data_IF_377601387800
#
_entry.id   IF_377601387800
#
_cell.length_a   1.000
_cell.length_b   1.000
_cell.length_c   1.000
_cell.angle_alpha   90.00
_cell.angle_beta   90.00
_cell.angle_gamma   90.00
#
_symmetry.space_group_name_H-M   'P 1'
#
loop_
_entity.id
_entity.type
_entity.pdbx_description
1 polymer ?
#
# COMPACT_ATOMS: atom_id res chain seq x y z
N UNK A 1 38.85 -26.83 -7.23
CA UNK A 1 37.36 -26.26 -7.78
C UNK A 1 36.94 -24.62 -8.73
N UNK A 2 36.77 -24.97 -9.30
CA UNK A 2 36.92 -23.68 -10.87
C UNK A 2 37.03 -21.86 -10.26
N UNK A 3 35.96 -22.23 -8.90
CA UNK A 3 35.73 -20.51 -8.45
C UNK A 3 37.64 -20.32 -7.85
N UNK A 4 38.09 -20.92 -7.23
CA UNK A 4 39.55 -20.09 -7.16
C UNK A 4 40.19 -20.12 -7.74
N UNK A 5 39.82 -19.56 -9.09
CA UNK A 5 40.50 -18.65 -10.05
C UNK A 5 40.51 -16.97 -10.52
N UNK A 6 39.00 -17.08 -9.32
CA UNK A 6 39.22 -15.58 -9.54
C UNK A 6 40.02 -15.12 -8.34
N UNK A 7 40.32 -13.93 -8.63
CA UNK A 7 40.72 -12.87 -6.82
C UNK A 7 39.57 -12.82 -5.88
N UNK A 8 40.10 -12.91 -4.71
CA UNK A 8 39.51 -13.30 -3.37
C UNK A 8 38.55 -11.56 -3.22
N UNK A 9 39.28 -10.28 -3.83
CA UNK A 9 38.19 -9.30 -3.11
C UNK A 9 37.20 -9.20 -4.47
N UNK A 10 37.45 -9.99 -5.80
CA UNK A 10 36.33 -9.64 -6.70
C UNK A 10 35.59 -11.02 -6.35
N UNK A 11 35.39 -11.95 -5.45
CA UNK A 11 34.77 -12.98 -5.05
C UNK A 11 33.76 -12.51 -3.94
N UNK A 12 34.14 -11.80 -3.19
CA UNK A 12 34.05 -10.95 -1.88
C UNK A 12 33.08 -10.23 -2.17
N UNK A 13 33.61 -9.27 -3.31
CA UNK A 13 32.56 -8.16 -3.86
C UNK A 13 31.23 -8.52 -4.24
N UNK A 14 31.45 -9.67 -5.32
CA UNK A 14 30.51 -10.37 -5.91
C UNK A 14 29.45 -10.78 -5.02
N UNK A 15 29.90 -11.71 -4.11
CA UNK A 15 28.91 -12.21 -2.74
C UNK A 15 28.45 -11.04 -1.84
N UNK A 16 28.94 -9.98 -1.86
CA UNK A 16 28.17 -9.30 -0.71
C UNK A 16 27.63 -8.23 -2.26
N UNK A 17 27.93 -7.42 -3.14
CA UNK A 17 27.48 -6.99 -4.08
C UNK A 17 25.66 -7.83 -4.75
N UNK A 18 25.78 -9.18 -4.72
CA UNK A 18 23.96 -9.87 -4.97
C UNK A 18 23.76 -9.67 -3.52
N UNK A 19 24.08 -9.68 -2.78
CA UNK A 19 22.79 -9.76 -1.57
C UNK A 19 22.62 -7.98 -1.28
N UNK A 20 23.56 -6.87 -1.47
CA UNK A 20 22.97 -5.58 -1.49
C UNK A 20 22.14 -5.03 -2.65
N UNK A 21 22.17 -5.84 -3.77
CA UNK A 21 20.88 -6.15 -4.73
C UNK A 21 19.93 -6.42 -4.87
N UNK A 22 19.90 -7.94 -3.60
CA UNK A 22 18.52 -8.17 -3.32
C UNK A 22 17.95 -7.16 -2.52
N UNK A 23 19.00 -6.92 -1.14
CA UNK A 23 17.69 -6.48 -0.37
C UNK A 23 17.49 -4.75 -0.94
N UNK A 24 18.08 -4.34 -2.13
CA UNK A 24 17.78 -2.81 -2.78
C UNK A 24 16.10 -3.07 -3.25
N UNK A 25 16.62 -4.54 -3.88
CA UNK A 25 15.34 -4.90 -4.66
C UNK A 25 13.93 -5.15 -3.57
N UNK A 26 14.10 -5.95 -2.63
CA UNK A 26 13.70 -6.08 -1.57
C UNK A 26 12.55 -4.62 -1.27
N UNK A 27 13.41 -3.87 -0.53
CA UNK A 27 13.30 -2.58 -0.39
C UNK A 27 12.55 -1.69 -1.48
N UNK A 28 13.09 -1.66 -2.92
CA UNK A 28 12.58 -0.99 -3.48
C UNK A 28 10.82 -1.85 -3.92
N UNK A 29 10.37 -2.69 -4.01
CA UNK A 29 9.58 -3.31 -4.25
C UNK A 29 8.35 -2.91 -3.19
N UNK A 30 9.01 -3.49 -1.45
CA UNK A 30 8.28 -2.36 -0.48
C UNK A 30 7.96 -0.97 -0.62
N UNK A 31 8.54 -0.51 -1.07
CA UNK A 31 8.07 1.21 -1.50
C UNK A 31 6.89 1.37 -2.08
N UNK A 32 6.81 0.44 -3.85
CA UNK A 32 6.46 0.32 -4.58
C UNK A 32 4.48 -0.03 -3.78
N UNK A 33 4.83 -1.27 -3.03
CA UNK A 33 3.25 -1.39 -3.00
C UNK A 33 2.94 -0.83 -1.82
N UNK A 34 3.99 -0.15 -1.23
CA UNK A 34 3.24 1.26 0.13
C UNK A 34 2.22 1.98 -0.72
N UNK A 35 3.09 2.49 -1.74
CA UNK A 35 2.45 3.67 -2.46
C UNK A 35 1.21 3.35 -2.95
N UNK A 36 0.59 2.41 -3.49
CA UNK A 36 -0.44 1.68 -3.79
C UNK A 36 -1.42 1.85 -2.91
N UNK A 37 -0.88 1.02 -1.60
CA UNK A 37 -2.13 1.03 -0.35
C UNK A 37 -2.25 2.67 -0.04
N UNK A 38 -1.43 3.53 0.42
CA UNK A 38 -1.40 4.92 0.28
C UNK A 38 -2.45 5.57 -0.36
N UNK A 39 -2.25 5.45 -1.86
CA UNK A 39 -3.22 5.59 -2.52
C UNK A 39 -4.91 5.20 -2.80
N UNK A 40 -4.91 4.13 -2.40
CA UNK A 40 -6.07 3.65 -2.03
C UNK A 40 -6.78 4.51 -0.90
N UNK A 41 -6.02 4.42 0.25
CA UNK A 41 -6.25 5.27 1.61
C UNK A 41 -6.43 6.89 1.16
N UNK A 42 -6.17 6.86 0.64
CA UNK A 42 -6.43 8.52 -0.10
C UNK A 42 -7.01 9.19 -0.40
N UNK A 43 -8.00 8.04 -1.61
CA UNK A 43 -9.25 8.16 -2.37
C UNK A 43 -10.21 7.63 -1.50
N UNK A 44 -10.08 6.80 -0.62
CA UNK A 44 -11.03 6.91 0.83
C UNK A 44 -11.30 7.71 1.99
N UNK A 45 -10.21 8.15 2.31
CA UNK A 45 -10.00 9.74 2.88
C UNK A 45 -10.67 10.63 2.41
N UNK A 46 -10.53 11.18 1.15
CA UNK A 46 -10.47 12.47 0.38
C UNK A 46 -11.55 12.53 -0.95
N UNK A 47 -12.17 11.63 -1.72
CA UNK A 47 -12.78 11.67 -2.23
C UNK A 47 -13.83 10.41 -1.89
N UNK A 48 -14.32 9.31 -1.56
CA UNK A 48 -15.25 8.45 -1.03
C UNK A 48 -15.92 8.42 0.08
N UNK A 49 -15.26 8.71 1.19
CA UNK A 49 -16.01 8.86 2.59
C UNK A 49 -16.48 10.03 2.79
N UNK A 50 -15.89 11.35 1.97
CA UNK A 50 -16.70 12.74 2.04
C UNK A 50 -18.27 12.62 1.32
N UNK A 51 -17.97 11.70 0.30
CA UNK A 51 -19.11 12.02 -0.68
C UNK A 51 -20.35 11.28 0.04
N UNK A 52 -19.93 10.30 0.04
CA UNK A 52 -21.03 9.00 1.24
C UNK A 52 -21.29 10.08 2.31
N UNK A 53 -20.77 10.88 3.11
CA UNK A 53 -21.25 12.00 4.20
C UNK A 53 -22.13 13.05 3.78
N UNK A 54 -21.58 13.32 2.65
CA UNK A 54 -22.23 14.68 1.81
C UNK A 54 -23.34 14.45 1.46
N UNK A 55 -23.43 13.22 0.40
CA UNK A 55 -25.05 12.01 0.39
C UNK A 55 -25.70 12.28 1.10
N UNK A 56 -25.84 11.38 2.55
CA UNK A 56 -26.51 11.15 3.65
C UNK A 56 -26.65 12.69 4.07
N UNK A 57 -25.88 13.60 4.24
CA UNK A 57 -26.48 14.97 4.94
C UNK A 57 -27.99 15.65 3.86
N UNK A 58 -27.29 15.31 2.06
CA UNK A 58 -28.55 15.65 1.24
C UNK A 58 -29.82 15.02 1.70
N UNK A 59 -29.57 13.60 2.38
CA UNK A 59 -30.79 12.70 2.48
C UNK A 59 -31.80 13.38 3.80
N UNK A 60 -30.66 13.78 4.48
CA UNK A 60 -31.41 14.03 5.59
C UNK A 60 -32.22 15.44 5.79
N UNK A 61 -31.35 15.87 5.18
CA UNK A 61 -32.29 17.92 4.73
C UNK A 61 -33.36 17.40 4.19
N UNK A 62 -33.19 16.54 3.14
CA UNK A 62 -34.67 15.89 2.23
C UNK A 62 -35.61 15.62 2.61
N UNK A 63 -35.06 14.66 3.96
CA UNK A 63 -35.98 14.18 4.83
C UNK A 63 -36.98 14.91 5.95
N UNK A 64 -35.97 16.13 6.17
CA UNK A 64 -36.49 16.81 7.38
C UNK A 64 -37.49 17.98 6.79
N UNK A 65 -36.95 18.54 5.27
CA UNK A 65 -37.50 19.21 4.20
C UNK A 65 -39.52 18.67 4.10
N UNK A 66 -39.10 17.11 4.20
CA UNK A 66 -40.31 16.59 3.73
C UNK A 66 -41.48 16.26 5.12
N UNK A 67 -41.14 16.29 6.02
CA UNK A 67 -41.40 16.57 7.11
C UNK A 67 -41.93 17.44 7.62
N UNK A 68 -41.56 18.78 7.78
CA UNK A 68 -42.32 19.78 8.06
C UNK A 68 -42.91 20.70 6.34
N UNK A 69 -42.81 20.02 5.77
CA UNK A 69 -43.91 20.38 4.20
C UNK A 69 -44.73 19.72 5.05
N UNK A 70 -45.13 18.49 5.56
CA UNK A 70 -46.27 17.54 6.16
C UNK A 70 -46.85 18.16 7.43
N UNK A 71 -45.76 18.69 8.00
CA UNK A 71 -46.82 19.39 9.01
C UNK A 71 -46.92 20.40 9.06
N UNK A 72 -46.73 21.45 7.88
CA UNK A 72 -47.43 22.52 6.92
C UNK A 72 -48.48 22.68 7.06
N UNK A 73 -49.07 21.27 6.35
CA UNK A 73 -50.71 21.39 6.54
C UNK A 73 -51.32 20.77 7.32
N UNK A 74 -50.66 20.29 8.47
CA UNK A 74 -51.60 19.81 9.55
C UNK A 74 -51.66 20.75 10.96
N UNK A 75 -50.85 22.34 10.44
CA UNK A 75 -50.94 23.10 11.35
C UNK A 75 -51.86 24.26 11.59
N UNK A 76 -52.56 24.34 12.62
CA UNK A 76 -54.05 25.16 12.45
C UNK A 76 -53.26 26.87 11.92
N UNK A 77 -51.77 27.21 12.61
CA UNK A 77 -51.17 28.64 11.99
C UNK A 77 -49.92 28.41 11.30
N UNK A 78 -50.21 27.18 10.08
CA UNK A 78 -49.40 27.09 8.91
C UNK A 78 -48.91 28.60 8.38
N UNK A 79 -49.35 29.52 8.45
CA UNK A 79 -48.67 30.69 7.78
C UNK A 79 -48.25 31.89 8.59
N UNK A 80 -48.23 31.05 10.07
CA UNK A 80 -46.97 31.81 11.36
C UNK A 80 -46.09 32.52 9.97
N UNK A 81 -45.19 33.50 10.59
CA UNK A 81 -43.61 34.00 9.87
C UNK A 81 -42.99 33.05 10.57
N UNK A 82 -43.03 32.22 11.46
CA UNK A 82 -42.63 30.97 12.18
C UNK A 82 -42.48 30.25 11.56
N UNK A 83 -43.52 29.45 10.91
CA UNK A 83 -43.69 28.19 10.04
C UNK A 83 -42.71 28.27 8.91
N UNK A 84 -43.23 29.64 7.80
CA UNK A 84 -42.88 29.66 7.12
C UNK A 84 -41.02 30.23 6.64
N UNK A 85 -40.62 30.66 8.07
CA UNK A 85 -39.25 30.63 8.29
C UNK A 85 -38.20 29.66 8.03
N UNK A 86 -39.13 28.66 9.09
CA UNK A 86 -38.73 27.14 9.39
C UNK A 86 -38.53 26.07 7.88
N UNK A 87 -39.75 26.31 7.02
CA UNK A 87 -39.90 25.63 5.67
C UNK A 87 -38.69 26.42 4.92
N UNK A 88 -38.73 27.34 5.05
CA UNK A 88 -37.74 28.06 4.05
C UNK A 88 -36.31 28.03 4.70
N UNK A 89 -36.19 27.67 6.05
CA UNK A 89 -34.93 27.14 6.17
C UNK A 89 -34.34 26.01 5.44
N UNK A 90 -35.17 25.39 6.01
CA UNK A 90 -35.14 23.46 4.86
C UNK A 90 -34.88 23.33 4.02
N UNK A 91 -35.52 24.50 3.09
CA UNK A 91 -35.45 24.62 1.58
C UNK A 91 -33.75 25.08 1.51
N UNK A 92 -33.91 25.87 1.92
CA UNK A 92 -32.01 26.30 1.74
C UNK A 92 -30.47 25.68 2.43
N UNK A 93 -31.15 24.86 3.25
CA UNK A 93 -29.92 23.82 3.84
C UNK A 93 -30.41 22.71 2.93
N UNK A 94 -31.49 22.13 2.27
CA UNK A 94 -31.30 21.33 1.17
C UNK A 94 -30.62 21.41 -0.33
N UNK A 95 -30.91 22.60 -0.66
CA UNK A 95 -30.49 23.27 -1.50
C UNK A 95 -28.66 23.48 -1.26
N UNK A 96 -28.28 24.04 -0.23
CA UNK A 96 -27.02 24.45 0.18
C UNK A 96 -25.91 23.07 0.49
N UNK A 97 -26.78 22.02 1.03
CA UNK A 97 -26.52 20.67 1.40
C UNK A 97 -26.16 19.87 -0.33
N UNK A 98 -26.77 20.02 -1.01
CA UNK A 98 -26.39 20.07 -2.59
C UNK A 98 -25.34 20.28 -3.14
N UNK A 99 -25.33 21.54 -3.42
CA UNK A 99 -24.27 22.73 -3.62
C UNK A 99 -23.17 22.16 -3.12
N UNK A 100 -22.94 22.06 -1.93
CA UNK A 100 -22.10 20.80 -0.98
C UNK A 100 -21.04 20.19 -1.66
N UNK A 101 -22.02 19.28 -2.39
CA UNK A 101 -21.12 18.08 -3.15
C UNK A 101 -20.77 18.50 -4.25
N UNK A 102 -21.16 19.39 -4.83
CA UNK A 102 -20.15 19.22 -6.78
C UNK A 102 -19.09 19.70 -6.52
N UNK A 103 -18.19 19.82 -5.65
CA UNK A 103 -16.80 19.95 -5.45
C UNK A 103 -16.17 18.81 -5.23
N UNK A 104 -17.25 17.54 -4.47
CA UNK A 104 -16.63 16.11 -4.69
C UNK A 104 -16.60 14.92 -5.39
N UNK A 105 -17.21 15.31 -6.88
CA UNK A 105 -17.40 14.88 -7.66
C UNK A 105 -16.01 14.14 -8.61
N UNK A 106 -15.68 12.77 -8.22
CA UNK A 106 -15.06 12.09 -8.82
C UNK A 106 -15.13 11.60 -9.99
N UNK A 107 -15.92 11.29 -10.30
CA UNK A 107 -16.40 10.08 -11.99
C UNK A 107 -17.52 10.54 -12.10
N UNK A 108 -17.60 10.06 -14.08
CA UNK A 108 -18.33 10.24 -14.69
C UNK A 108 -20.04 10.24 -14.50
N UNK A 109 -20.40 8.89 -13.59
CA UNK A 109 -21.36 8.36 -13.16
C UNK A 109 -21.95 8.50 -12.21
N UNK A 110 -20.72 9.12 -10.80
CA UNK A 110 -21.01 10.13 -10.06
C UNK A 110 -21.81 11.38 -10.55
N UNK A 111 -21.34 12.22 -11.05
CA UNK A 111 -21.83 13.02 -11.77
C UNK A 111 -23.08 13.32 -12.40
N UNK A 112 -23.21 12.31 -13.26
CA UNK A 112 -24.83 11.69 -13.52
C UNK A 112 -25.66 12.15 -12.73
N UNK A 113 -25.06 10.95 -11.31
CA UNK A 113 -25.95 10.84 -10.29
C UNK A 113 -26.42 12.04 -9.30
N UNK A 114 -25.35 12.76 -9.39
CA UNK A 114 -25.44 14.05 -8.77
C UNK A 114 -26.73 15.11 -9.67
N UNK A 115 -26.50 15.49 -10.99
CA UNK A 115 -27.21 16.30 -11.62
C UNK A 115 -28.54 15.38 -11.68
N UNK A 116 -29.02 14.68 -11.54
CA UNK A 116 -30.49 13.67 -10.84
C UNK A 116 -30.35 14.22 -9.48
N UNK A 117 -29.97 14.27 -8.46
CA UNK A 117 -30.13 14.81 -7.41
C UNK A 117 -30.64 16.56 -7.29
N UNK A 118 -29.89 17.08 -8.04
CA UNK A 118 -30.10 18.17 -7.70
C UNK A 118 -31.27 18.82 -8.74
N UNK A 119 -31.37 18.16 -10.02
CA UNK A 119 -32.62 18.08 -10.96
C UNK A 119 -33.76 17.69 -10.36
N UNK A 120 -34.19 16.51 -9.80
CA UNK A 120 -35.35 16.26 -8.28
C UNK A 120 -35.21 16.62 -7.07
N UNK A 121 -33.98 17.77 -6.76
CA UNK A 121 -34.38 18.55 -5.19
C UNK A 121 -35.13 19.89 -5.97
N UNK A 122 -34.68 20.42 -6.95
CA UNK A 122 -35.33 21.35 -7.44
C UNK A 122 -36.95 21.25 -7.78
N UNK A 123 -37.27 20.18 -8.67
CA UNK A 123 -38.22 19.94 -8.94
C UNK A 123 -39.18 19.23 -7.87
N UNK A 124 -38.63 19.29 -6.46
CA UNK A 124 -39.17 18.72 -5.29
C UNK A 124 -39.85 19.64 -5.11
N UNK A 125 -38.88 20.78 -4.51
CA UNK A 125 -38.84 22.52 -3.93
C UNK A 125 -40.60 23.25 -4.84
N UNK A 126 -39.96 22.94 -5.87
CA UNK A 126 -41.54 23.65 -6.56
C UNK A 126 -42.61 23.03 -6.79
N UNK A 127 -42.66 21.89 -6.17
CA UNK A 127 -44.13 21.19 -5.85
C UNK A 127 -44.67 21.62 -4.14
N UNK A 128 -43.24 22.02 -3.43
CA UNK A 128 -43.94 22.40 -2.29
C UNK A 128 -43.99 23.89 -2.35
N UNK A 129 -43.60 24.86 -3.01
CA UNK A 129 -43.97 26.15 -3.46
C UNK A 129 -45.33 26.02 -3.92
N UNK A 130 -45.40 25.32 -4.81
CA UNK A 130 -47.20 25.31 -5.18
C UNK A 130 -48.21 25.02 -3.94
N UNK A 131 -47.60 23.95 -3.02
CA UNK A 131 -48.17 23.27 -2.02
C UNK A 131 -48.86 25.14 -1.15
N UNK A 132 -47.69 25.38 -0.78
CA UNK A 132 -47.55 27.00 0.29
C UNK A 132 -48.16 27.51 -0.23
N UNK A 133 -48.79 27.74 -2.09
CA UNK A 133 -49.44 28.61 -2.56
C UNK A 133 -50.79 28.30 -2.43
N UNK A 134 -51.09 26.86 -2.61
CA UNK A 134 -52.36 26.66 -2.56
C UNK A 134 -52.80 26.76 -1.25
N UNK A 135 -51.84 26.34 0.08
CA UNK A 135 -52.54 26.71 1.21
C UNK A 135 -53.40 27.59 1.43
N UNK A 136 -53.12 29.11 0.64
CA UNK A 136 -53.73 30.43 0.93
C UNK A 136 -55.35 30.10 0.64
N UNK A 137 -55.72 29.48 -0.21
CA UNK A 137 -57.38 29.17 -1.14
C UNK A 137 -57.46 27.83 -1.19
N UNK A 138 -57.00 26.95 -0.41
CA UNK A 138 -57.78 25.43 -0.75
C UNK A 138 -57.89 24.76 0.90
N UNK A 139 -58.41 23.61 0.55
CA UNK A 139 -59.48 23.08 1.93
C UNK A 139 -57.96 22.39 2.75
N UNK A 140 -58.17 22.02 4.15
CA UNK A 140 -57.11 20.75 4.20
C UNK A 140 -57.04 19.94 3.21
N UNK A 141 -58.68 19.29 2.93
CA UNK A 141 -58.53 18.15 2.30
C UNK A 141 -57.92 17.99 1.13
N UNK A 142 -58.41 19.27 0.61
CA UNK A 142 -57.87 19.51 -0.84
C UNK A 142 -56.05 19.00 -0.56
N UNK A 143 -55.61 19.98 0.26
CA UNK A 143 -53.93 20.30 0.52
C UNK A 143 -53.45 18.98 0.76
N UNK A 144 -54.38 17.41 1.67
CA UNK A 144 -53.91 16.05 2.17
C UNK A 144 -53.95 15.38 0.67
N UNK A 145 -54.74 16.15 -0.13
CA UNK A 145 -54.92 14.69 -1.64
C UNK A 145 -53.45 15.89 -2.63
N UNK A 146 -53.56 16.95 -2.87
CA UNK A 146 -52.19 17.18 -3.43
C UNK A 146 -51.20 16.91 -2.75
N UNK A 147 -50.98 16.99 -1.37
CA UNK A 147 -49.40 15.82 -0.46
C UNK A 147 -49.43 14.67 -1.14
N UNK A 148 -50.32 14.07 -1.31
CA UNK A 148 -50.59 12.43 -1.33
C UNK A 148 -50.11 12.05 -3.17
N UNK A 149 -50.55 12.79 -4.07
CA UNK A 149 -50.78 12.44 -5.21
C UNK A 149 -49.66 13.52 -6.24
N UNK A 150 -49.31 14.62 -5.21
CA UNK A 150 -48.51 15.48 -6.24
C UNK A 150 -47.06 15.64 -5.42
N UNK A 151 -46.83 15.55 -4.11
CA UNK A 151 -45.27 16.08 -3.72
C UNK A 151 -45.38 14.96 -3.27
N UNK A 152 -45.67 13.65 -2.76
CA UNK A 152 -45.09 12.44 -2.13
C UNK A 152 -44.54 11.75 -3.06
N UNK A 153 -45.26 11.76 -4.70
CA UNK A 153 -44.32 10.83 -5.82
C UNK A 153 -43.05 11.82 -5.97
N UNK A 154 -43.01 13.11 -6.13
CA UNK A 154 -41.62 13.86 -6.59
C UNK A 154 -40.51 13.66 -5.06
N UNK A 155 -40.84 13.75 -3.94
CA UNK A 155 -40.03 13.22 -3.01
C UNK A 155 -39.69 12.08 -3.12
N UNK A 156 -40.13 11.15 -3.58
CA UNK A 156 -39.82 9.56 -3.40
C UNK A 156 -38.75 9.52 -4.67
N UNK A 157 -39.08 10.45 -5.88
CA UNK A 157 -37.93 10.33 -6.84
C UNK A 157 -36.79 11.33 -6.36
N UNK A 158 -36.61 12.16 -5.58
CA UNK A 158 -35.66 12.49 -5.13
C UNK A 158 -34.78 12.08 -3.90
N UNK A 159 -35.51 11.28 -3.16
CA UNK A 159 -34.82 10.40 -2.30
C UNK A 159 -34.31 8.97 -3.25
N UNK A 160 -34.87 8.49 -4.19
CA UNK A 160 -34.26 7.59 -4.91
C UNK A 160 -33.37 8.23 -5.32
N UNK A 161 -33.34 9.41 -5.97
CA UNK A 161 -31.80 9.92 -6.82
C UNK A 161 -30.65 9.93 -5.72
N UNK A 162 -31.10 10.66 -4.74
CA UNK A 162 -29.94 10.32 -3.60
C UNK A 162 -29.48 9.29 -3.27
N UNK A 163 -30.41 7.76 -3.28
CA UNK A 163 -30.18 6.55 -2.82
C UNK A 163 -29.15 5.99 -3.65
N UNK A 164 -29.30 6.75 -5.33
CA UNK A 164 -28.01 5.95 -6.15
C UNK A 164 -27.14 6.98 -6.32
N UNK A 165 -26.83 7.84 -5.59
CA UNK A 165 -26.00 8.61 -5.70
C UNK A 165 -25.47 8.00 -4.49
N UNK A 166 -25.62 7.50 -3.06
CA UNK A 166 -24.97 7.00 -2.19
C UNK A 166 -24.31 5.65 -2.98
N UNK A 167 -25.37 4.83 -3.54
CA UNK A 167 -25.09 3.49 -4.00
C UNK A 167 -23.62 3.49 -4.79
N UNK A 168 -23.58 5.06 -6.10
CA UNK A 168 -22.60 5.01 -6.64
C UNK A 168 -20.98 5.55 -5.88
N UNK A 169 -21.24 5.50 -4.66
CA UNK A 169 -20.20 6.25 -4.08
C UNK A 169 -19.54 4.76 -3.36
N UNK A 170 -20.37 4.32 -2.75
CA UNK A 170 -20.08 2.89 -2.08
C UNK A 170 -19.38 1.80 -3.14
N UNK A 171 -20.33 1.82 -4.27
CA UNK A 171 -19.34 1.09 -5.13
C UNK A 171 -18.21 1.36 -5.77
N UNK A 172 -18.08 2.51 -5.43
CA UNK A 172 -16.61 2.82 -6.38
C UNK A 172 -15.47 2.78 -5.07
N UNK A 173 -16.18 3.00 -3.96
CA UNK A 173 -15.28 2.62 -2.55
C UNK A 173 -15.26 1.02 -2.72
N UNK A 174 -15.80 -0.03 -2.61
CA UNK A 174 -16.29 -0.97 -2.61
C UNK A 174 -14.93 -1.63 -3.75
N UNK A 175 -14.95 -0.82 -4.93
CA UNK A 175 -14.17 -1.31 -6.19
C UNK A 175 -12.59 -1.26 -6.08
N UNK A 176 -12.42 0.34 -5.35
CA UNK A 176 -10.80 0.60 -4.68
C UNK A 176 -10.55 -0.63 -3.44
N UNK A 177 -11.35 -0.96 -2.86
CA UNK A 177 -10.96 -1.72 -2.01
C UNK A 177 -10.61 -3.09 -2.61
N UNK A 178 -11.41 -3.90 -3.46
CA UNK A 178 -11.04 -5.07 -4.34
C UNK A 178 -9.99 -4.64 -4.71
N UNK A 179 -9.45 -3.68 -5.66
CA UNK A 179 -8.07 -3.45 -6.26
C UNK A 179 -7.08 -3.21 -5.22
N UNK A 180 -7.39 -2.92 -3.79
CA UNK A 180 -6.03 -2.82 -2.86
C UNK A 180 -6.02 -4.12 -2.22
N UNK A 181 -6.67 -4.88 -2.21
CA UNK A 181 -6.86 -6.30 -1.78
C UNK A 181 -5.76 -7.07 -2.46
N UNK A 182 -6.66 -6.89 -4.12
CA UNK A 182 -5.47 -7.91 -4.83
C UNK A 182 -4.63 -7.06 -5.19
N UNK A 183 -3.93 -6.09 -5.03
CA UNK A 183 -2.93 -5.77 -4.67
C UNK A 183 -2.16 -6.20 -3.88
N UNK A 184 -2.10 -6.60 -2.55
CA UNK A 184 -1.69 -6.71 -1.37
C UNK A 184 -1.45 -8.16 -1.44
N UNK A 185 -2.41 -9.32 -1.87
CA UNK A 185 -2.49 -10.54 -2.32
C UNK A 185 -1.24 -10.71 -3.03
N UNK A 186 -0.94 -9.98 -4.36
CA UNK A 186 -0.10 -10.48 -5.13
C UNK A 186 1.14 -9.75 -4.97
N UNK A 187 0.85 -8.61 -3.81
CA UNK A 187 2.30 -8.46 -3.61
C UNK A 187 2.84 -9.04 -2.12
N UNK A 188 2.26 -9.74 -1.61
CA UNK A 188 2.70 -10.97 -0.65
C UNK A 188 3.39 -11.75 -1.10
N UNK A 189 2.49 -12.70 -2.47
CA UNK A 189 3.15 -13.75 -3.24
C UNK A 189 4.76 -13.44 -3.42
N UNK A 190 4.79 -11.90 -4.16
CA UNK A 190 6.12 -11.84 -5.11
C UNK A 190 7.24 -11.27 -3.68
N UNK A 191 6.82 -10.75 -2.90
CA UNK A 191 7.64 -10.79 -1.60
C UNK A 191 8.10 -11.73 -0.68
N UNK A 192 7.23 -12.49 -0.84
CA UNK A 192 7.23 -14.72 0.17
C UNK A 192 8.59 -15.28 -1.17
N UNK A 193 8.23 -14.86 -2.58
CA UNK A 193 9.02 -15.68 -3.22
C UNK A 193 10.22 -14.96 -3.42
N UNK A 194 10.65 -13.27 -3.61
CA UNK A 194 11.84 -12.59 -3.13
C UNK A 194 12.88 -12.87 -2.09
N UNK A 195 12.36 -13.15 -1.12
CA UNK A 195 12.83 -13.91 0.34
C UNK A 195 12.90 -14.88 0.48
N UNK A 196 12.72 -16.15 -0.50
CA UNK A 196 13.06 -17.39 -0.64
C UNK A 196 13.71 -17.34 -1.79
N UNK A 197 14.06 -16.99 -2.56
CA UNK A 197 15.74 -16.73 -3.40
C UNK A 197 16.33 -16.05 -3.02
N UNK A 198 16.18 -14.81 -1.77
CA UNK A 198 17.19 -14.35 -1.19
C UNK A 198 18.21 -15.20 -0.10
N UNK A 199 17.24 -15.93 0.72
CA UNK A 199 18.02 -16.89 1.22
C UNK A 199 18.35 -17.90 1.09
N UNK A 200 18.03 -18.34 -0.59
CA UNK A 200 18.78 -19.55 -1.18
C UNK A 200 20.15 -19.34 -1.80
N UNK A 201 20.09 -17.93 -2.31
CA UNK A 201 21.50 -17.34 -2.26
C UNK A 201 22.21 -17.10 -1.70
N UNK A 202 22.19 -16.59 -0.54
CA UNK A 202 22.92 -16.49 0.58
C UNK A 202 23.39 -17.59 1.20
N UNK A 203 22.68 -18.72 1.04
CA UNK A 203 22.91 -20.25 1.99
C UNK A 203 24.21 -20.23 0.84
N UNK A 204 23.99 -19.80 -0.45
CA UNK A 204 24.43 -20.61 -1.65
C UNK A 204 25.86 -19.93 -1.71
N UNK A 205 26.30 -18.51 -1.54
CA UNK A 205 27.14 -17.62 -1.46
C UNK A 205 27.86 -17.95 0.29
N UNK A 206 27.37 -18.07 1.06
CA UNK A 206 27.93 -18.54 2.38
C UNK A 206 28.51 -20.26 1.89
N UNK A 207 27.83 -21.03 1.42
CA UNK A 207 28.35 -22.27 1.23
C UNK A 207 30.06 -21.89 0.45
N UNK A 208 29.96 -21.19 -0.87
CA UNK A 208 30.92 -20.90 -1.53
C UNK A 208 32.15 -20.04 -1.30
N UNK A 209 31.94 -19.31 0.24
CA UNK A 209 32.39 -18.59 0.71
C UNK A 209 33.38 -19.21 1.75
N UNK A 210 32.65 -20.17 2.24
CA UNK A 210 33.07 -21.35 3.62
C UNK A 210 34.41 -22.06 2.68
N UNK A 211 34.12 -22.94 1.49
CA UNK A 211 34.45 -23.58 1.28
C UNK A 211 36.19 -23.08 0.17
N UNK A 212 35.46 -21.94 -0.31
CA UNK A 212 36.74 -21.14 -1.27
C UNK A 212 37.59 -20.37 -0.28
N UNK A 213 37.32 -19.79 0.73
CA UNK A 213 37.85 -18.80 2.05
C UNK A 213 38.06 -19.86 2.97
N UNK A 214 37.25 -19.62 4.05
CA UNK A 214 37.18 -20.02 5.63
C UNK A 214 38.01 -21.25 5.40
N UNK A 215 37.71 -22.40 4.83
CA UNK A 215 38.38 -23.86 4.71
C UNK A 215 40.28 -24.01 4.50
N UNK A 216 40.27 -23.29 2.70
CA UNK A 216 42.18 -23.15 3.02
C UNK A 216 43.17 -21.98 4.25
N UNK A 217 42.05 -21.12 4.54
CA UNK A 217 42.73 -20.31 5.45
C UNK A 217 43.06 -21.24 6.72
N UNK A 218 41.92 -22.07 7.50
CA UNK A 218 41.80 -23.24 8.35
C UNK A 218 43.14 -24.17 7.88
N UNK A 219 43.12 -24.51 7.19
CA UNK A 219 43.90 -25.69 6.95
C UNK A 219 45.65 -25.03 6.69
N UNK A 220 45.29 -24.00 6.47
CA UNK A 220 47.13 -23.31 6.25
C UNK A 220 47.42 -23.00 7.79
N UNK A 221 46.43 -22.65 8.68
CA UNK A 221 46.73 -22.15 9.95
C UNK A 221 47.51 -23.36 10.32
N UNK A 222 46.42 -24.39 10.31
CA UNK A 222 46.79 -25.63 11.28
C UNK A 222 48.18 -25.80 10.68
N UNK A 223 48.75 -25.95 9.48
CA UNK A 223 49.97 -26.39 9.09
C UNK A 223 50.92 -25.05 9.77
N UNK A 224 50.65 -24.39 9.63
CA UNK A 224 51.79 -22.80 9.99
C UNK A 224 51.97 -23.33 11.85
N UNK A 225 50.84 -23.81 12.85
CA UNK A 225 51.11 -24.04 13.85
C UNK A 225 52.06 -25.27 13.91
N UNK A 226 51.93 -26.42 13.58
CA UNK A 226 52.72 -27.33 13.32
C UNK A 226 54.21 -27.15 13.04
N UNK A 227 54.62 -25.91 11.78
CA UNK A 227 55.62 -25.51 11.79
C UNK A 227 56.32 -25.19 13.31
N UNK A 228 55.29 -23.96 13.63
CA UNK A 228 56.30 -23.16 15.09
C UNK A 228 56.21 -24.34 16.03
N UNK A 229 55.50 -25.66 16.17
CA UNK A 229 55.90 -26.95 17.20
C UNK A 229 56.99 -27.51 16.66
N UNK A 230 57.61 -27.46 16.20
CA UNK A 230 59.03 -27.91 15.40
C UNK A 230 58.66 -29.04 14.21
N UNK A 231 57.39 -29.00 13.71
CA UNK A 231 57.04 -30.25 12.68
C UNK A 231 56.99 -30.28 11.64
N UNK A 232 58.22 -29.83 11.41
CA UNK A 232 58.58 -29.79 9.69
C UNK A 232 58.36 -31.01 8.84
N UNK A 233 57.69 -32.23 9.16
CA UNK A 233 57.31 -33.56 8.44
C UNK A 233 55.89 -33.49 7.97
N UNK A 234 54.99 -31.91 8.49
CA UNK A 234 53.86 -31.25 8.57
C UNK A 234 54.27 -30.76 6.09
N UNK A 235 53.14 -30.88 5.26
CA UNK A 235 52.99 -30.20 4.40
C UNK A 235 51.84 -29.00 4.13
N UNK A 236 52.15 -28.20 3.57
CA UNK A 236 51.57 -26.58 3.12
C UNK A 236 50.79 -27.01 1.60
N UNK A 237 49.56 -27.28 1.69
CA UNK A 237 48.80 -27.69 0.38
C UNK A 237 48.36 -26.65 -0.42
N UNK A 238 48.65 -26.64 -1.47
CA UNK A 238 48.84 -25.53 -2.63
C UNK A 238 47.65 -26.04 -3.44
N UNK A 239 46.31 -25.16 -3.62
CA UNK A 239 45.24 -25.55 -4.54
C UNK A 239 45.01 -23.73 -4.70
N UNK A 240 44.31 -23.80 -6.08
CA UNK A 240 43.68 -22.85 -6.65
C UNK A 240 44.57 -21.79 -7.36
N UNK A 241 44.33 -20.68 -7.67
CA UNK A 241 45.26 -19.19 -8.66
C UNK A 241 44.86 -18.38 -8.20
N UNK A 242 44.32 -18.19 -6.87
CA UNK A 242 44.23 -16.85 -6.15
C UNK A 242 45.00 -16.18 -4.91
N UNK A 243 45.25 -15.33 -4.20
CA UNK A 243 45.44 -14.79 -3.49
C UNK A 243 46.15 -14.95 -2.16
N UNK A 244 44.92 -15.95 -2.20
CA UNK A 244 45.31 -17.23 -1.10
C UNK A 244 46.07 -18.62 -1.30
N UNK A 245 46.30 -18.88 -2.67
CA UNK A 245 47.30 -19.88 -3.32
C UNK A 245 48.38 -19.20 -3.27
N UNK A 246 48.63 -17.63 -3.67
CA UNK A 246 49.98 -17.03 -3.25
C UNK A 246 50.45 -17.13 -1.98
N UNK A 247 49.56 -16.77 -1.18
CA UNK A 247 49.88 -16.75 0.59
C UNK A 247 50.09 -18.49 0.72
N UNK A 248 49.83 -19.40 0.24
CA UNK A 248 50.08 -20.98 0.40
C UNK A 248 51.17 -21.46 -0.66
N UNK A 249 51.83 -20.74 -0.98
CA UNK A 249 52.72 -20.95 -1.98
C UNK A 249 54.17 -20.24 -0.96
N UNK A 250 53.78 -19.16 -0.64
CA UNK A 250 54.93 -18.52 0.07
C UNK A 250 55.13 -18.77 1.33
N UNK A 251 54.24 -19.46 2.15
CA UNK A 251 54.42 -20.77 3.38
C UNK A 251 55.09 -21.71 2.82
N UNK A 252 54.86 -22.52 1.83
CA UNK A 252 55.46 -23.23 1.51
C UNK A 252 56.68 -23.10 0.97
N UNK A 253 56.96 -22.10 0.55
CA UNK A 253 58.57 -21.99 0.95
C UNK A 253 59.58 -21.51 1.49
N UNK A 254 58.71 -20.88 2.51
CA UNK A 254 59.48 -20.57 3.62
C UNK A 254 59.65 -22.14 4.40
N UNK A 255 58.78 -22.81 4.41
CA UNK A 255 59.22 -24.54 4.86
C UNK A 255 60.25 -24.86 4.30
N UNK A 256 60.15 -25.12 3.14
CA UNK A 256 61.29 -25.80 2.53
C UNK A 256 62.60 -25.19 2.66
N UNK A 257 62.75 -23.48 3.29
CA UNK A 257 64.11 -22.70 3.36
C UNK A 257 64.21 -23.07 4.97
N UNK A 258 63.36 -22.90 5.93
CA UNK A 258 63.33 -24.22 7.36
C UNK A 258 63.82 -25.49 7.01
N UNK A 259 63.54 -26.35 6.01
CA UNK A 259 64.21 -27.68 6.26
C UNK A 259 65.62 -27.94 5.27
N UNK A 260 65.80 -27.39 4.94
CA UNK A 260 67.30 -27.07 3.91
C UNK A 260 68.27 -26.62 5.29
N UNK A 261 67.70 -25.41 5.60
CA UNK A 261 68.93 -24.68 6.93
C UNK A 261 69.34 -25.71 8.14
N UNK A 262 67.88 -26.71 8.55
CA UNK A 262 67.99 -27.78 9.67
C UNK A 262 68.86 -28.36 8.60
N UNK A 263 69.01 -29.10 7.72
CA UNK A 263 69.77 -30.18 7.17
C UNK A 263 71.13 -29.30 7.18
N UNK A 264 71.78 -28.39 6.09
CA UNK A 264 72.84 -27.74 6.31
C UNK A 264 73.74 -27.77 7.65
N UNK A 265 72.68 -27.50 8.83
CA UNK A 265 73.14 -27.77 10.15
C UNK A 265 73.93 -28.70 10.46
N UNK A 266 73.00 -30.14 10.14
CA UNK A 266 72.70 -31.29 10.57
C UNK A 266 74.30 -32.11 9.75
N UNK A 267 74.47 -31.56 8.59
CA UNK A 267 75.62 -32.06 7.89
C UNK A 267 76.59 -31.32 7.97
N UNK A 268 76.96 -30.30 8.73
CA UNK A 268 77.81 -29.55 8.84
C UNK A 268 77.85 -29.56 10.48
N UNK A 269 77.43 -30.26 11.54
CA UNK A 269 77.68 -31.11 12.65
C UNK A 269 77.82 -32.41 12.51
N UNK A 270 77.34 -33.04 11.54
CA UNK A 270 78.07 -34.69 11.11
C UNK A 270 79.51 -34.94 10.45
N UNK A 271 80.32 -33.61 10.46
CA UNK A 271 81.48 -33.93 9.76
C UNK A 271 82.25 -33.64 11.01
N UNK A 272 81.96 -33.16 12.36
CA UNK A 272 82.66 -33.06 13.27
C UNK A 272 83.33 -34.02 14.27
#
# INVERSE_FOLDING_TARGET
MPIRNIGLNLRAFLGFGIICLLLAGLGAHALLKMDGLHQSAKQLQNDWLPSVRQAGRIETAGLLYRLDARRFVMDDDRRSAESMNKLNGLKNSLLQNADTYGPLVSSPEEEDAYRKVTADAVAYIAKIDELVELSTRKSDSELFVFIRDVTSPQAKASQASIEKLIEVNLKGAEQSGLVSDSNYESGRTVTFTLIILAVVIILIVATVFTRSIARPVKALLDSTRRIAEGDLRTTVEINGADELTELQKASAAMLSSLKDTIQHISDASGLL
#
